data_IF_635436257590
#
_entry.id   IF_635436257590
#
_cell.length_a   1.000
_cell.length_b   1.000
_cell.length_c   1.000
_cell.angle_alpha   90.00
_cell.angle_beta   90.00
_cell.angle_gamma   90.00
#
_symmetry.space_group_name_H-M   'P 1'
#
loop_
_entity.id
_entity.type
_entity.pdbx_description
1 polymer ?
#
# COMPACT_ATOMS: atom_id res chain seq x y z
N UNK A 1 -0.42 -12.66 17.80
CA UNK A 1 0.19 -12.02 19.07
C UNK A 1 0.93 -10.90 18.29
N UNK A 2 -0.07 -9.72 18.84
CA UNK A 2 0.72 -7.96 18.19
C UNK A 2 2.39 -7.94 19.33
N UNK A 3 2.78 -6.96 18.51
CA UNK A 3 3.85 -5.83 19.63
C UNK A 3 3.26 -4.75 19.75
N UNK A 4 2.19 -4.90 20.47
CA UNK A 4 1.73 -3.54 20.72
C UNK A 4 1.84 -2.56 21.82
N UNK A 5 1.41 -1.24 21.80
CA UNK A 5 1.74 -0.58 22.35
C UNK A 5 0.26 0.54 23.03
N UNK A 6 0.52 0.65 23.84
CA UNK A 6 -1.52 1.31 24.43
C UNK A 6 -1.10 2.16 25.89
N UNK A 7 -0.71 3.79 25.43
CA UNK A 7 -0.47 4.32 26.75
C UNK A 7 -1.75 4.91 27.59
N UNK A 8 -2.07 4.81 28.60
CA UNK A 8 -3.04 5.60 29.19
C UNK A 8 -2.19 6.77 30.16
N UNK A 9 -2.79 8.13 30.51
CA UNK A 9 -2.64 8.98 30.66
C UNK A 9 -3.47 9.66 31.28
N UNK A 10 -3.28 10.77 32.41
CA UNK A 10 -4.35 11.49 33.20
C UNK A 10 -4.02 13.26 33.15
N UNK A 11 -4.52 13.64 32.21
CA UNK A 11 -4.14 14.98 32.05
C UNK A 11 -4.16 16.22 33.79
N UNK A 12 -3.35 16.92 34.16
CA UNK A 12 -3.23 17.44 35.32
C UNK A 12 -3.87 18.55 35.49
N UNK A 13 -4.72 19.45 34.66
CA UNK A 13 -5.60 20.16 34.64
C UNK A 13 -6.86 20.06 33.52
N UNK A 14 -7.89 19.93 34.15
CA UNK A 14 -8.63 19.67 33.06
C UNK A 14 -9.42 21.51 32.97
N UNK A 15 -9.40 21.53 31.47
CA UNK A 15 -9.70 23.06 31.01
C UNK A 15 -10.42 22.96 29.90
N UNK A 16 -10.12 22.59 28.83
CA UNK A 16 -10.14 22.48 27.41
C UNK A 16 -10.85 22.03 26.50
N UNK A 17 -11.13 21.83 25.50
CA UNK A 17 -12.03 20.81 24.85
C UNK A 17 -11.71 20.15 24.42
N UNK A 18 -11.56 18.78 23.90
CA UNK A 18 -10.61 17.45 23.49
C UNK A 18 -10.32 18.06 22.00
N UNK A 19 -11.04 18.40 21.62
CA UNK A 19 -10.53 18.63 19.74
C UNK A 19 -9.50 19.91 20.20
N UNK A 20 -10.16 20.78 20.64
CA UNK A 20 -9.27 22.05 20.65
C UNK A 20 -7.86 21.68 21.21
N UNK A 21 -7.58 20.90 22.31
CA UNK A 21 -6.47 19.96 22.35
C UNK A 21 -5.50 19.21 21.97
N UNK A 22 -6.38 18.31 20.58
CA UNK A 22 -5.42 17.51 19.48
C UNK A 22 -5.47 18.35 18.39
N UNK A 23 -6.26 19.65 18.54
CA UNK A 23 -5.23 20.44 17.01
C UNK A 23 -4.09 21.10 17.77
N UNK A 24 -4.22 21.64 18.95
CA UNK A 24 -2.93 22.31 19.20
C UNK A 24 -1.51 21.48 19.38
N UNK A 25 -2.05 19.94 19.89
CA UNK A 25 -1.22 19.19 20.05
C UNK A 25 -0.92 18.67 18.42
N UNK A 26 -1.73 18.44 17.17
CA UNK A 26 -0.96 18.17 16.15
C UNK A 26 -0.16 19.20 15.65
N UNK A 27 -0.75 20.73 15.68
CA UNK A 27 0.36 22.14 15.20
C UNK A 27 1.48 21.84 15.84
N UNK A 28 1.72 21.82 17.14
CA UNK A 28 3.17 21.37 17.75
C UNK A 28 3.64 20.25 17.95
N UNK A 29 3.62 19.07 17.34
CA UNK A 29 4.09 18.10 16.93
C UNK A 29 5.14 17.98 16.28
N UNK A 30 5.26 18.41 15.02
CA UNK A 30 6.26 18.87 13.49
C UNK A 30 7.76 19.20 14.99
N UNK A 31 7.17 20.54 15.68
CA UNK A 31 8.34 21.15 16.22
C UNK A 31 8.68 20.23 17.33
N UNK A 32 8.34 19.12 17.82
CA UNK A 32 9.36 18.64 19.10
C UNK A 32 9.50 17.37 18.59
N UNK A 33 9.20 16.90 17.78
CA UNK A 33 9.42 15.83 16.87
C UNK A 33 10.44 15.50 15.82
N UNK A 34 11.74 16.00 15.61
CA UNK A 34 12.57 15.85 14.44
C UNK A 34 12.46 15.24 13.51
N UNK A 35 12.34 16.04 12.36
CA UNK A 35 11.89 15.18 11.12
C UNK A 35 10.47 14.47 11.18
N UNK A 36 9.45 15.18 11.66
CA UNK A 36 7.90 14.74 11.62
C UNK A 36 7.37 15.57 10.67
N UNK A 37 7.08 15.24 9.43
CA UNK A 37 6.72 16.41 8.35
C UNK A 37 5.00 16.41 8.89
N UNK A 38 4.45 17.80 8.95
CA UNK A 38 3.21 17.97 8.85
C UNK A 38 2.15 16.72 8.50
N UNK A 39 2.86 16.34 7.12
CA UNK A 39 1.74 15.94 6.24
C UNK A 39 1.86 13.93 6.71
N UNK A 40 1.82 13.70 7.66
CA UNK A 40 2.35 12.01 8.19
C UNK A 40 1.04 12.48 9.51
N UNK A 41 0.40 14.19 9.72
CA UNK A 41 -0.82 14.16 11.03
C UNK A 41 -1.50 14.74 10.57
N UNK A 42 -2.85 13.77 10.58
CA UNK A 42 -3.94 14.07 10.27
C UNK A 42 -4.87 14.02 11.73
N UNK A 43 -6.18 15.37 11.65
CA UNK A 43 -6.76 15.25 12.73
C UNK A 43 -8.15 14.70 12.23
N UNK A 44 -9.12 13.84 12.49
CA UNK A 44 -9.98 12.97 12.01
C UNK A 44 -10.88 12.66 13.05
N UNK A 45 -12.15 12.94 12.61
CA UNK A 45 -13.32 12.28 13.69
C UNK A 45 -13.60 10.76 13.27
N UNK A 46 -13.80 10.24 14.37
CA UNK A 46 -13.77 8.65 14.53
C UNK A 46 -15.09 8.71 15.30
N UNK A 47 -15.72 7.17 15.35
CA UNK A 47 -16.71 6.47 16.43
C UNK A 47 -16.78 6.75 17.62
N UNK A 48 -15.65 7.21 18.27
CA UNK A 48 -15.06 7.03 19.52
C UNK A 48 -14.35 8.46 19.89
N UNK A 49 -14.25 9.67 18.89
CA UNK A 49 -14.18 10.91 18.89
C UNK A 49 -13.43 11.52 17.68
N UNK A 50 -12.89 12.67 18.39
CA UNK A 50 -11.76 13.37 17.51
C UNK A 50 -10.21 12.39 17.89
N UNK A 51 -9.65 12.16 17.09
CA UNK A 51 -8.26 11.14 17.24
C UNK A 51 -6.89 12.18 15.94
N UNK A 52 -5.66 12.06 16.63
CA UNK A 52 -4.64 12.12 16.02
C UNK A 52 -3.94 10.74 15.32
N UNK A 53 -3.82 10.78 13.93
CA UNK A 53 -3.06 9.66 12.97
C UNK A 53 -1.82 10.64 12.62
N UNK A 54 -0.74 9.18 13.12
CA UNK A 54 0.47 9.84 12.58
C UNK A 54 1.38 8.72 12.28
N UNK A 55 1.27 8.81 10.72
CA UNK A 55 1.66 8.05 9.64
C UNK A 55 2.91 8.10 9.31
N UNK A 56 4.00 7.47 10.59
CA UNK A 56 5.51 7.69 10.35
C UNK A 56 6.26 6.48 9.59
N UNK A 57 5.51 5.72 9.16
CA UNK A 57 6.26 4.47 8.56
C UNK A 57 4.98 3.49 7.78
N UNK A 58 5.67 3.50 6.16
CA UNK A 58 4.64 2.88 5.03
C UNK A 58 4.27 1.37 5.95
N UNK A 59 5.46 0.17 6.29
CA UNK A 59 5.02 -0.67 7.17
C UNK A 59 4.49 -0.88 8.11
N UNK A 60 3.82 0.13 8.54
CA UNK A 60 3.10 0.43 10.35
C UNK A 60 1.81 0.96 9.86
N UNK A 61 0.64 0.45 10.78
CA UNK A 61 -0.46 1.49 10.85
C UNK A 61 -0.08 2.71 11.72
N UNK A 62 -0.61 3.79 11.68
CA UNK A 62 -0.66 4.94 12.31
C UNK A 62 -0.52 4.98 13.17
N UNK A 63 0.21 5.40 14.00
CA UNK A 63 0.39 5.97 16.19
C UNK A 63 -1.17 6.88 15.65
N UNK A 64 -1.83 6.09 16.66
CA UNK A 64 -2.93 7.11 17.42
C UNK A 64 -2.88 7.88 18.65
N UNK A 65 -3.03 9.04 18.73
CA UNK A 65 -3.36 10.18 19.90
C UNK A 65 -5.09 10.54 20.28
N UNK A 66 -5.31 9.89 20.92
CA UNK A 66 -7.62 10.44 21.24
C UNK A 66 -7.53 10.91 22.98
N UNK A 67 -8.49 11.77 23.53
CA UNK A 67 -9.23 11.74 24.63
C UNK A 67 -10.56 11.26 24.39
N UNK A 68 -10.51 9.67 24.24
CA UNK A 68 -11.93 9.56 24.57
C UNK A 68 -12.85 9.95 25.40
N UNK A 69 -12.34 10.45 26.91
CA UNK A 69 -13.34 11.47 27.68
C UNK A 69 -12.48 12.34 28.26
N UNK A 70 -13.18 13.01 28.97
CA UNK A 70 -12.25 14.32 29.55
C UNK A 70 -11.20 13.94 30.50
N UNK A 71 -10.45 14.43 30.15
CA UNK A 71 -9.05 14.10 31.45
C UNK A 71 -8.39 13.01 31.22
N UNK A 72 -8.81 11.96 30.03
CA UNK A 72 -8.13 10.86 30.03
C UNK A 72 -7.20 11.28 28.62
N UNK A 73 -5.69 10.98 28.33
CA UNK A 73 -5.14 10.82 26.90
C UNK A 73 -5.18 9.28 26.48
N UNK A 74 -5.58 8.75 25.08
CA UNK A 74 -4.78 7.28 24.91
C UNK A 74 -4.07 7.65 24.22
N UNK A 75 -2.78 6.97 23.96
CA UNK A 75 -2.32 7.00 22.58
C UNK A 75 -1.62 5.23 22.62
N UNK A 76 -1.63 4.77 20.81
CA UNK A 76 -1.58 3.50 20.58
C UNK A 76 -0.92 3.14 19.52
N UNK A 77 -0.01 2.34 19.50
CA UNK A 77 0.71 1.73 18.28
C UNK A 77 0.66 0.51 18.12
N UNK A 78 0.75 -0.03 16.77
CA UNK A 78 1.08 -1.34 16.22
C UNK A 78 2.62 -1.46 16.05
N UNK A 79 3.97 -1.98 15.98
CA UNK A 79 5.33 -1.79 16.32
C UNK A 79 6.15 -2.83 15.74
N UNK A 80 5.63 -3.82 15.38
CA UNK A 80 5.78 -5.26 15.19
C UNK A 80 6.78 -5.15 13.83
N UNK A 81 5.91 -4.75 12.50
CA UNK A 81 6.32 -4.84 11.25
C UNK A 81 8.06 -3.63 10.98
N UNK A 82 8.03 -2.58 11.97
CA UNK A 82 9.10 -1.89 11.74
C UNK A 82 10.48 -2.28 12.17
N UNK A 83 10.48 -2.69 13.76
CA UNK A 83 11.21 -3.07 14.67
C UNK A 83 11.50 -2.38 15.51
N UNK A 84 12.79 -2.55 16.46
CA UNK A 84 13.30 -2.04 17.97
C UNK A 84 13.14 -0.37 17.77
N UNK A 85 13.81 -0.10 16.98
CA UNK A 85 14.21 1.80 16.89
C UNK A 85 13.21 2.19 16.47
N UNK A 86 11.98 1.65 15.34
CA UNK A 86 10.72 1.93 15.53
C UNK A 86 9.77 2.24 16.71
N UNK A 87 9.98 1.37 17.39
CA UNK A 87 9.38 1.23 18.83
C UNK A 87 9.65 2.43 19.75
N UNK A 88 10.92 2.30 19.64
CA UNK A 88 11.45 3.57 20.61
C UNK A 88 11.06 4.41 20.22
N UNK A 89 11.33 5.13 19.52
CA UNK A 89 10.98 6.17 18.65
C UNK A 89 9.45 6.67 18.90
N UNK A 90 8.40 5.43 18.73
CA UNK A 90 6.93 6.03 19.18
C UNK A 90 6.94 6.36 20.57
N UNK A 91 7.19 5.26 21.57
CA UNK A 91 7.65 5.56 23.12
C UNK A 91 7.84 6.88 23.31
N UNK A 92 9.06 7.40 22.62
CA UNK A 92 9.91 8.82 23.00
C UNK A 92 8.52 10.03 22.35
N UNK A 93 7.79 9.46 21.01
CA UNK A 93 7.14 10.43 20.68
C UNK A 93 5.65 10.70 21.61
N UNK A 94 5.31 9.57 21.74
CA UNK A 94 4.02 9.54 23.17
C UNK A 94 4.68 10.27 24.15
N UNK A 95 5.85 9.90 24.83
CA UNK A 95 6.46 10.93 26.12
C UNK A 95 6.48 12.37 25.71
N UNK A 96 6.68 12.71 24.35
CA UNK A 96 6.83 13.97 23.93
C UNK A 96 5.09 14.75 24.06
N UNK A 97 4.64 13.81 23.48
CA UNK A 97 3.18 14.10 23.47
C UNK A 97 2.38 14.28 25.07
N UNK A 98 2.81 13.56 25.51
CA UNK A 98 2.51 13.48 27.26
C UNK A 98 2.90 14.69 27.82
N UNK A 99 4.23 15.91 27.73
CA UNK A 99 4.92 16.45 28.26
C UNK A 99 4.23 17.82 27.41
N UNK A 100 3.76 18.24 26.25
CA UNK A 100 2.94 19.14 25.46
C UNK A 100 1.51 19.13 26.32
N UNK A 101 1.29 18.04 26.82
CA UNK A 101 -0.36 18.09 27.23
C UNK A 101 -0.20 18.38 28.61
N UNK A 102 1.11 18.16 29.33
CA UNK A 102 0.99 17.99 31.23
C UNK A 102 0.25 16.73 31.68
N UNK A 103 0.32 15.28 30.73
CA UNK A 103 -0.38 14.42 30.89
C UNK A 103 0.91 14.13 32.20
N UNK A 104 0.43 12.87 32.98
CA UNK A 104 0.88 11.72 33.33
C UNK A 104 0.28 10.31 33.27
N UNK A 105 1.24 9.49 32.90
CA UNK A 105 1.44 8.18 32.64
C UNK A 105 0.39 7.48 33.62
N UNK A 106 -0.73 6.77 33.77
CA UNK A 106 -1.27 5.90 34.67
C UNK A 106 -0.52 4.47 34.14
N UNK A 107 0.52 4.35 35.04
CA UNK A 107 1.42 2.54 34.16
C UNK A 107 0.50 1.35 35.07
N UNK A 108 -0.24 1.77 35.48
CA UNK A 108 -1.21 0.27 35.56
C UNK A 108 -1.98 0.05 34.68
N UNK A 109 -2.61 1.06 33.67
CA UNK A 109 -3.38 0.95 32.97
C UNK A 109 -2.57 1.45 31.25
N UNK A 110 -1.22 1.08 31.33
CA UNK A 110 -0.13 0.88 30.37
C UNK A 110 -0.18 -0.36 30.03
N UNK A 111 0.25 -0.56 28.76
CA UNK A 111 -0.01 -2.05 28.29
C UNK A 111 1.48 -1.71 27.17
N UNK A 112 2.88 -2.84 26.80
CA UNK A 112 3.59 -2.83 26.17
C UNK A 112 4.03 -4.29 26.39
N UNK A 113 3.87 -4.72 25.25
CA UNK A 113 4.28 -6.13 25.11
C UNK A 113 5.70 -6.52 25.43
N UNK A 114 6.41 -5.72 24.75
CA UNK A 114 8.05 -5.34 25.15
C UNK A 114 8.43 -4.91 26.34
N UNK A 115 7.79 -4.54 27.07
CA UNK A 115 8.20 -3.90 28.42
C UNK A 115 9.05 -2.99 28.19
N UNK A 116 9.67 -2.16 27.27
CA UNK A 116 10.40 -1.17 27.27
C UNK A 116 10.33 0.17 27.55
N UNK A 117 8.90 0.47 27.66
CA UNK A 117 7.92 1.63 28.10
C UNK A 117 8.44 1.71 29.45
N UNK A 118 8.42 0.72 29.99
CA UNK A 118 8.55 0.87 31.72
C UNK A 118 9.90 0.51 31.70
N UNK A 119 10.99 -0.46 31.25
CA UNK A 119 12.24 -0.68 31.70
C UNK A 119 13.45 0.28 30.89
N UNK A 120 12.93 0.49 30.01
CA UNK A 120 13.90 1.73 28.48
C UNK A 120 14.85 0.64 28.40
N UNK A 121 15.02 -1.18 28.58
CA UNK A 121 15.68 -1.49 28.41
C UNK A 121 15.58 -1.69 26.77
N UNK A 122 16.80 -1.23 25.89
CA UNK A 122 17.33 -1.64 24.86
C UNK A 122 17.23 -2.86 24.26
N UNK A 123 17.97 -3.83 25.03
CA UNK A 123 18.50 -4.84 24.60
C UNK A 123 17.44 -6.01 24.81
N UNK A 124 16.66 -5.88 25.41
CA UNK A 124 15.23 -6.96 25.97
C UNK A 124 14.41 -6.82 25.17
N UNK A 125 14.68 -5.22 24.43
CA UNK A 125 13.27 -5.15 23.33
C UNK A 125 13.49 -5.43 22.18
N UNK A 126 14.87 -5.60 21.94
CA UNK A 126 15.45 -5.78 20.88
C UNK A 126 15.24 -7.65 20.59
N UNK A 127 16.21 -8.35 22.34
CA UNK A 127 15.30 -9.69 22.19
C UNK A 127 14.07 -10.22 21.96
N UNK A 128 13.08 -9.36 22.95
CA UNK A 128 11.21 -9.69 22.43
C UNK A 128 11.00 -9.27 20.93
N UNK A 129 11.37 -8.52 19.71
CA UNK A 129 11.48 -7.90 18.44
C UNK A 129 11.79 -9.14 18.20
N UNK A 130 13.22 -9.87 17.98
CA UNK A 130 13.63 -10.88 17.30
C UNK A 130 12.89 -11.83 18.01
N UNK A 131 12.65 -12.16 18.93
CA UNK A 131 11.70 -13.47 19.96
C UNK A 131 10.41 -13.56 18.90
N UNK A 132 9.83 -12.42 18.59
CA UNK A 132 8.31 -12.48 18.10
C UNK A 132 8.49 -13.22 16.73
N UNK A 133 8.96 -12.53 16.06
CA UNK A 133 9.72 -12.73 14.31
C UNK A 133 9.62 -14.35 14.34
N UNK A 134 10.69 -14.75 15.13
CA UNK A 134 10.83 -16.07 15.73
C UNK A 134 9.62 -17.23 15.32
N UNK A 135 8.66 -16.61 16.21
CA UNK A 135 7.56 -17.62 16.76
C UNK A 135 6.69 -17.41 15.08
N UNK A 136 6.88 -16.08 15.13
CA UNK A 136 5.59 -15.93 13.20
C UNK A 136 6.44 -16.70 12.17
N UNK A 137 7.56 -16.70 11.88
CA UNK A 137 8.53 -17.56 11.12
C UNK A 137 7.55 -18.97 11.22
N UNK A 138 7.50 -19.53 12.79
CA UNK A 138 7.69 -21.03 13.09
C UNK A 138 5.84 -21.14 12.76
N UNK A 139 5.02 -20.41 13.15
CA UNK A 139 3.75 -20.62 12.90
C UNK A 139 3.09 -20.58 11.22
N UNK A 140 4.06 -19.54 10.50
CA UNK A 140 3.78 -19.61 9.07
C UNK A 140 4.44 -20.71 8.40
N UNK A 141 5.80 -21.64 8.91
CA UNK A 141 5.97 -22.78 8.44
C UNK A 141 4.81 -24.09 8.90
N UNK A 142 4.27 -23.96 9.92
CA UNK A 142 3.72 -24.88 10.58
C UNK A 142 2.01 -24.76 9.45
N UNK A 143 1.52 -23.52 8.52
CA UNK A 143 0.40 -23.34 7.95
C UNK A 143 1.00 -23.84 6.51
N UNK A 144 2.26 -23.77 6.18
CA UNK A 144 2.46 -24.16 4.46
C UNK A 144 2.08 -25.68 4.51
N UNK A 145 1.19 -25.18 3.19
CA UNK A 145 0.88 -26.83 2.72
C UNK A 145 1.56 -26.67 1.31
N UNK A 146 1.89 -25.94 0.70
CA UNK A 146 2.74 -26.27 -0.71
C UNK A 146 3.78 -24.97 -0.75
N UNK A 147 4.67 -24.75 -0.85
CA UNK A 147 5.67 -24.07 -1.05
C UNK A 147 6.62 -23.46 -2.17
N UNK A 148 5.28 -23.70 -3.39
CA UNK A 148 5.05 -23.01 -4.02
C UNK A 148 4.33 -21.63 -4.35
N UNK A 149 3.42 -21.78 -3.43
CA UNK A 149 2.38 -20.13 -2.88
C UNK A 149 2.98 -19.12 -2.92
N UNK A 150 2.64 -17.82 -3.10
CA UNK A 150 3.29 -16.78 -2.00
C UNK A 150 2.28 -16.83 -0.63
N UNK A 151 3.13 -16.72 0.15
CA UNK A 151 2.79 -16.16 1.95
C UNK A 151 3.59 -14.67 2.30
N UNK A 152 2.07 -14.28 3.18
CA UNK A 152 2.63 -12.49 3.28
C UNK A 152 2.89 -12.80 5.46
N UNK A 153 4.07 -12.00 5.57
CA UNK A 153 4.12 -12.14 6.62
C UNK A 153 4.42 -10.37 6.96
N UNK A 154 3.43 -9.94 8.40
CA UNK A 154 3.11 -9.02 8.51
C UNK A 154 2.79 -7.56 7.54
N UNK A 155 2.50 -8.27 6.17
CA UNK A 155 2.27 -7.20 5.21
C UNK A 155 0.66 -7.14 4.88
N UNK A 156 0.34 -6.27 5.32
CA UNK A 156 -1.50 -6.00 4.74
C UNK A 156 -1.82 -6.24 3.04
N UNK A 157 -2.16 -7.61 3.00
CA UNK A 157 -2.72 -7.60 1.47
C UNK A 157 -3.59 -6.71 1.44
N UNK A 158 -3.88 -5.84 0.29
CA UNK A 158 -3.93 -4.58 0.03
C UNK A 158 -5.06 -5.51 -1.14
N UNK A 159 -5.48 -4.55 -1.84
CA UNK A 159 -6.62 -5.24 -3.13
C UNK A 159 -5.72 -5.94 -4.16
N UNK A 160 -4.25 -5.38 -4.11
CA UNK A 160 -3.34 -5.67 -5.31
C UNK A 160 -2.23 -6.92 -4.66
N UNK A 161 -2.42 -8.26 -5.08
CA UNK A 161 -1.46 -9.11 -4.84
C UNK A 161 -0.11 -9.73 -5.62
N UNK A 162 0.95 -9.48 -4.81
CA UNK A 162 1.82 -9.23 -6.21
C UNK A 162 2.14 -10.81 -6.79
N UNK A 163 2.48 -11.35 -8.22
CA UNK A 163 2.48 -12.77 -8.29
C UNK A 163 4.37 -12.90 -7.96
N UNK A 164 4.45 -13.49 -6.84
CA UNK A 164 5.72 -14.01 -6.24
C UNK A 164 5.24 -15.70 -5.80
N UNK A 165 5.35 -16.67 -6.55
CA UNK A 165 5.24 -17.76 -6.73
C UNK A 165 6.68 -18.18 -5.81
N UNK A 166 6.56 -18.96 -4.21
CA UNK A 166 7.98 -19.48 -4.08
C UNK A 166 8.21 -18.34 -2.88
N UNK A 167 7.35 -17.29 -2.53
CA UNK A 167 8.26 -16.19 -1.76
C UNK A 167 7.26 -15.89 -0.29
N UNK A 168 8.01 -15.13 0.51
CA UNK A 168 7.19 -14.44 1.65
C UNK A 168 7.42 -13.36 1.20
N UNK A 169 6.65 -12.69 1.64
CA UNK A 169 6.50 -11.55 1.03
C UNK A 169 6.15 -10.76 2.59
N UNK A 170 7.30 -9.28 2.84
CA UNK A 170 7.12 -8.66 3.98
C UNK A 170 7.74 -7.07 3.79
N UNK A 171 7.22 -6.36 4.82
CA UNK A 171 7.19 -5.06 4.00
C UNK A 171 8.30 -4.50 3.80
N UNK A 172 9.27 -5.13 4.01
CA UNK A 172 11.10 -5.09 3.32
C UNK A 172 11.52 -5.96 2.35
N UNK A 173 10.25 -6.42 1.46
CA UNK A 173 10.93 -7.18 0.17
C UNK A 173 10.17 -8.59 0.40
N UNK A 174 10.74 -9.19 -0.68
CA UNK A 174 10.44 -10.82 -0.69
C UNK A 174 11.37 -11.52 -0.16
N UNK A 175 11.01 -12.67 0.81
CA UNK A 175 11.80 -13.52 1.60
C UNK A 175 12.12 -14.56 0.66
N UNK A 176 12.60 -15.76 1.09
CA UNK A 176 12.44 -17.21 0.44
C UNK A 176 12.41 -17.93 1.53
N UNK A 177 12.07 -19.57 1.87
CA UNK A 177 11.44 -20.41 2.46
C UNK A 177 12.56 -21.03 3.67
N UNK A 178 14.08 -20.79 2.87
CA UNK A 178 15.46 -20.26 3.88
C UNK A 178 15.57 -19.99 4.59
N UNK A 179 15.26 -18.08 4.20
CA UNK A 179 15.31 -17.68 5.09
C UNK A 179 14.39 -17.56 6.09
N UNK A 180 13.29 -18.05 6.42
CA UNK A 180 11.98 -18.69 6.81
C UNK A 180 12.50 -19.46 7.79
N UNK A 181 13.20 -20.67 6.99
CA UNK A 181 13.80 -21.72 8.11
C UNK A 181 14.74 -21.27 9.14
N UNK A 182 15.91 -20.31 8.60
CA UNK A 182 16.86 -19.53 9.08
C UNK A 182 16.33 -18.93 10.49
N UNK A 183 15.53 -17.77 10.48
CA UNK A 183 15.12 -17.02 11.43
C UNK A 183 14.04 -17.72 12.27
N UNK A 184 13.52 -19.43 12.03
CA UNK A 184 12.78 -19.63 12.77
C UNK A 184 13.66 -20.86 13.94
N UNK A 185 15.01 -20.83 13.05
CA UNK A 185 15.96 -21.46 14.14
C UNK A 185 16.71 -20.68 14.92
N UNK A 186 17.51 -19.66 14.56
CA UNK A 186 17.29 -18.85 14.71
C UNK A 186 17.69 -17.20 14.67
N UNK A 187 16.53 -16.57 15.67
CA UNK A 187 15.96 -15.16 15.39
C UNK A 187 17.13 -14.08 14.67
N UNK A 188 18.14 -14.09 15.20
CA UNK A 188 19.44 -13.66 15.38
C UNK A 188 19.70 -13.33 13.67
N UNK A 189 19.40 -14.01 13.09
CA UNK A 189 19.65 -13.73 11.64
C UNK A 189 18.46 -12.91 10.52
N UNK A 190 17.16 -12.74 11.26
CA UNK A 190 16.11 -12.05 10.62
C UNK A 190 16.48 -10.68 11.21
N UNK A 191 16.88 -10.03 11.70
CA UNK A 191 17.83 -8.56 11.88
C UNK A 191 16.85 -7.65 10.42
N UNK A 192 17.65 -8.14 9.85
CA UNK A 192 17.17 -7.92 8.20
C UNK A 192 15.85 -7.73 7.67
N UNK A 193 14.70 -7.95 8.43
CA UNK A 193 12.99 -8.05 8.34
C UNK A 193 12.65 -6.59 8.95
N UNK A 194 13.27 -6.45 9.76
CA UNK A 194 13.06 -4.65 10.39
C UNK A 194 13.45 -3.43 9.23
N UNK A 195 12.71 -2.75 9.02
CA UNK A 195 13.40 -1.35 8.00
C UNK A 195 13.84 -0.04 8.89
N UNK A 196 13.50 -0.63 10.41
CA UNK A 196 14.34 0.33 11.60
C UNK A 196 14.60 -0.17 12.72
N UNK A 197 15.71 -0.63 12.90
CA UNK A 197 16.31 -1.17 13.82
C UNK A 197 16.93 -0.05 14.45
N UNK A 198 17.55 0.80 14.03
CA UNK A 198 18.47 1.35 14.59
C UNK A 198 18.05 2.53 15.56
N UNK A 199 17.95 3.46 16.45
CA UNK A 199 17.46 4.16 18.02
C UNK A 199 17.18 5.65 16.27
N UNK A 200 16.48 6.07 16.59
CA UNK A 200 15.96 7.69 15.72
C UNK A 200 16.01 7.74 14.45
N UNK A 201 15.69 8.70 13.84
CA UNK A 201 15.93 9.16 12.51
C UNK A 201 17.00 9.40 11.61
N UNK A 202 18.16 8.55 11.55
CA UNK A 202 19.41 8.25 10.95
C UNK A 202 19.22 8.24 9.00
N UNK A 203 20.55 8.05 8.84
CA UNK A 203 20.83 7.44 7.41
C UNK A 203 20.28 6.01 7.20
N UNK A 204 20.41 4.90 7.70
CA UNK A 204 19.85 3.88 7.58
C UNK A 204 18.20 3.72 8.22
N UNK A 205 17.64 4.45 9.11
CA UNK A 205 16.34 4.06 8.96
C UNK A 205 15.69 4.86 7.69
N UNK A 206 15.78 5.92 7.39
CA UNK A 206 15.56 6.73 5.88
C UNK A 206 16.14 5.50 5.16
N UNK A 207 17.19 5.21 4.66
CA UNK A 207 17.09 3.76 3.59
C UNK A 207 16.25 2.96 3.84
N UNK A 208 15.92 2.52 5.18
CA UNK A 208 14.79 1.48 5.69
C UNK A 208 13.84 1.99 5.29
N UNK A 209 13.12 3.30 5.17
CA UNK A 209 12.04 3.63 4.91
C UNK A 209 11.51 3.67 3.63
N UNK A 210 12.78 4.73 2.74
CA UNK A 210 12.54 4.53 1.23
C UNK A 210 12.60 3.11 0.76
N UNK A 211 13.12 2.00 0.89
CA UNK A 211 12.87 0.57 0.69
C UNK A 211 11.77 0.13 0.79
N UNK A 212 11.09 0.22 1.75
CA UNK A 212 9.78 0.26 2.09
C UNK A 212 9.00 1.02 0.64
N UNK A 213 9.07 2.00 0.87
CA UNK A 213 8.24 2.59 -0.31
C UNK A 213 8.53 2.35 -1.60
N UNK A 214 9.85 1.69 -1.80
CA UNK A 214 10.29 1.25 -3.61
C UNK A 214 9.24 0.25 -3.23
N UNK A 215 9.47 -0.90 -2.31
CA UNK A 215 9.10 -2.29 -2.42
C UNK A 215 7.01 -2.09 -2.46
N UNK A 216 6.60 -1.13 -2.05
CA UNK A 216 5.14 -1.32 -1.72
C UNK A 216 4.41 0.32 -2.82
N UNK A 217 5.04 1.22 -2.82
CA UNK A 217 3.96 2.17 -3.15
C UNK A 217 4.50 3.01 -4.25
N UNK A 218 6.00 2.70 -4.73
CA UNK A 218 6.27 3.19 -5.96
C UNK A 218 6.08 2.58 -6.98
N UNK A 219 5.31 3.51 -8.06
CA UNK A 219 5.05 2.87 -9.24
C UNK A 219 5.77 2.72 -10.32
N UNK A 220 6.41 1.86 -10.62
CA UNK A 220 7.81 1.89 -11.61
C UNK A 220 7.36 2.59 -13.12
N UNK A 221 6.49 3.85 -13.04
CA UNK A 221 5.98 4.16 -14.66
C UNK A 221 6.00 5.41 -14.03
N UNK A 222 5.68 6.48 -15.66
CA UNK A 222 5.39 7.91 -15.34
C UNK A 222 3.69 8.13 -14.60
N UNK A 223 3.99 8.81 -13.37
CA UNK A 223 2.87 8.80 -12.62
C UNK A 223 1.52 9.39 -13.48
N UNK A 224 0.59 8.48 -13.25
CA UNK A 224 -0.92 9.10 -13.65
C UNK A 224 -1.73 10.16 -12.68
N UNK A 225 -1.01 10.10 -10.95
CA UNK A 225 -1.42 11.01 -10.28
C UNK A 225 -0.47 11.48 -9.17
N UNK A 226 -1.19 12.31 -8.65
CA UNK A 226 -0.73 13.38 -8.00
C UNK A 226 0.19 12.57 -6.64
N UNK A 227 -0.55 11.70 -6.20
CA UNK A 227 -0.22 10.45 -5.02
C UNK A 227 1.23 9.61 -5.24
N UNK A 228 1.06 9.03 -6.17
CA UNK A 228 2.10 8.44 -7.05
C UNK A 228 3.61 9.21 -7.47
N UNK A 229 3.26 10.78 -7.44
CA UNK A 229 4.12 11.65 -7.66
C UNK A 229 5.01 11.92 -6.37
N UNK A 230 3.53 12.39 -5.60
CA UNK A 230 4.80 12.33 -4.39
C UNK A 230 5.01 11.20 -4.14
N UNK A 231 5.18 10.22 -3.85
CA UNK A 231 5.17 8.71 -3.35
C UNK A 231 7.56 8.57 -4.42
N UNK A 232 7.25 9.12 -5.56
CA UNK A 232 8.48 9.31 -5.97
C UNK A 232 9.02 9.93 -5.22
N UNK A 233 8.88 11.89 -5.04
CA UNK A 233 9.49 12.35 -4.36
C UNK A 233 9.91 12.27 -3.03
N UNK A 234 8.88 12.08 -2.31
CA UNK A 234 9.09 11.24 -1.43
C UNK A 234 10.33 10.63 -0.86
N UNK A 235 10.92 9.24 -1.55
CA UNK A 235 11.33 8.54 -1.81
C UNK A 235 12.60 8.59 -1.87
N UNK A 236 12.95 9.62 -3.04
CA UNK A 236 14.11 10.37 -3.81
C UNK A 236 14.26 11.02 -2.39
N UNK A 237 13.47 11.94 -1.77
CA UNK A 237 14.39 13.11 -0.42
C UNK A 237 15.10 12.29 0.65
N UNK A 238 14.19 11.09 0.79
CA UNK A 238 14.85 10.00 1.81
C UNK A 238 16.07 9.75 1.94
N UNK A 239 16.02 9.40 0.58
CA UNK A 239 17.42 8.76 -0.36
C UNK A 239 18.59 9.98 -0.24
N UNK A 240 18.27 10.56 -0.84
CA UNK A 240 18.92 11.50 -1.17
C UNK A 240 19.01 12.47 0.90
N UNK A 241 18.73 12.47 1.65
CA UNK A 241 18.85 13.15 3.31
C UNK A 241 19.62 11.96 3.82
N UNK A 242 19.52 10.76 3.52
CA UNK A 242 20.53 9.60 3.47
C UNK A 242 22.22 9.37 3.25
N UNK A 243 22.00 9.70 1.96
CA UNK A 243 23.42 9.82 1.43
C UNK A 243 24.16 11.15 1.79
N UNK A 244 23.53 12.11 2.28
CA UNK A 244 23.89 13.96 2.88
C UNK A 244 24.95 12.63 4.26
N UNK A 245 23.79 12.09 4.64
CA UNK A 245 24.66 11.59 6.05
C UNK A 245 25.40 10.46 6.41
N UNK A 246 25.23 9.24 5.93
CA UNK A 246 26.25 8.76 5.21
C UNK A 246 26.29 7.77 3.96
N UNK A 247 26.78 8.18 3.10
CA UNK A 247 27.31 8.02 1.92
C UNK A 247 28.14 6.67 1.50
N UNK A 248 28.21 5.84 2.81
CA UNK A 248 28.78 4.83 2.88
C UNK A 248 28.04 3.31 2.96
N UNK A 249 26.99 3.94 2.95
CA UNK A 249 25.71 2.97 2.50
C UNK A 249 25.28 2.22 1.65
N UNK A 250 25.08 0.83 1.56
CA UNK A 250 24.56 0.09 0.49
C UNK A 250 23.33 0.57 -0.02
N UNK A 251 23.38 1.79 -1.41
CA UNK A 251 21.89 2.51 -2.24
C UNK A 251 21.70 1.75 -3.12
N UNK A 252 20.37 1.59 -3.30
CA UNK A 252 19.71 0.92 -4.07
C UNK A 252 19.85 1.63 -5.62
N UNK A 253 21.22 1.90 -6.23
CA UNK A 253 21.69 2.94 -7.36
C UNK A 253 20.75 2.94 -8.48
N UNK A 254 20.53 1.47 -8.89
CA UNK A 254 19.75 1.76 -9.92
C UNK A 254 18.20 2.04 -10.02
N UNK A 255 17.61 1.59 -8.68
CA UNK A 255 16.12 1.97 -8.58
C UNK A 255 15.72 3.61 -8.18
N UNK A 256 16.87 4.26 -7.51
CA UNK A 256 16.96 5.39 -7.47
C UNK A 256 17.31 6.34 -8.59
N UNK A 257 18.45 5.65 -9.47
CA UNK A 257 18.52 6.15 -10.90
C UNK A 257 17.04 6.56 -11.70
N UNK A 258 16.30 5.58 -11.63
CA UNK A 258 14.82 5.36 -12.24
C UNK A 258 14.01 6.06 -11.67
N UNK A 259 13.67 6.44 -10.09
CA UNK A 259 12.93 7.22 -9.33
C UNK A 259 13.06 8.47 -9.98
N UNK A 260 14.87 8.49 -10.45
CA UNK A 260 14.97 10.16 -10.85
C UNK A 260 14.76 10.59 -12.06
N UNK A 261 14.61 9.72 -13.01
CA UNK A 261 14.05 9.91 -14.22
C UNK A 261 12.70 9.94 -13.97
N UNK A 262 11.52 9.22 -13.66
CA UNK A 262 10.02 9.46 -13.70
C UNK A 262 10.20 10.64 -13.07
N UNK A 263 11.18 11.03 -12.30
CA UNK A 263 10.29 12.68 -11.59
C UNK A 263 10.80 13.73 -12.60
N UNK A 264 12.01 13.64 -13.36
CA UNK A 264 12.63 14.34 -14.48
C UNK A 264 11.10 14.51 -15.59
N UNK A 265 10.58 13.22 -15.80
CA UNK A 265 9.74 13.14 -16.68
C UNK A 265 8.27 14.09 -16.60
N UNK A 266 8.43 14.58 -15.42
CA UNK A 266 7.12 15.00 -15.00
C UNK A 266 7.32 16.42 -14.18
N UNK A 267 8.91 17.00 -14.60
CA UNK A 267 9.31 18.70 -14.27
C UNK A 267 8.30 19.64 -15.06
N UNK A 268 7.96 19.51 -15.57
CA UNK A 268 6.97 20.71 -16.16
C UNK A 268 5.86 20.85 -15.97
N UNK A 269 5.53 20.00 -15.12
CA UNK A 269 3.77 19.68 -14.17
C UNK A 269 4.36 19.96 -12.64
N UNK A 270 5.46 20.28 -12.05
CA UNK A 270 5.04 20.33 -10.78
C UNK A 270 6.34 22.02 -10.48
N UNK A 271 6.43 22.03 -9.18
CA UNK A 271 7.64 22.86 -8.38
C UNK A 271 9.18 21.79 -7.70
N UNK A 272 9.06 21.01 -7.28
CA UNK A 272 9.71 20.37 -7.07
C UNK A 272 10.68 19.66 -8.48
N UNK A 273 12.25 20.30 -7.88
CA UNK A 273 13.48 20.19 -8.61
C UNK A 273 14.53 19.37 -8.27
N UNK A 274 15.47 17.79 -9.23
CA UNK A 274 16.13 17.37 -8.54
C UNK A 274 17.49 17.90 -8.62
N UNK A 275 18.12 18.00 -7.96
CA UNK A 275 19.86 18.29 -7.62
C UNK A 275 20.78 17.46 -8.76
N UNK A 276 20.61 18.54 -9.86
CA UNK A 276 21.72 18.05 -10.79
C UNK A 276 22.58 17.03 -11.05
N UNK A 277 23.46 17.82 -9.66
CA UNK A 277 24.82 16.92 -9.37
C UNK A 277 25.01 16.01 -8.36
N UNK A 278 23.56 15.53 -8.03
CA UNK A 278 22.71 14.29 -7.08
C UNK A 278 22.80 13.18 -7.88
N UNK A 279 22.33 14.33 -9.17
CA UNK A 279 21.38 12.84 -10.15
C UNK A 279 22.62 12.65 -11.01
N UNK A 280 23.62 13.57 -11.61
CA UNK A 280 24.57 12.72 -12.50
C UNK A 280 25.33 12.04 -11.45
N UNK A 281 25.82 12.13 -10.00
CA UNK A 281 26.42 11.16 -9.16
C UNK A 281 25.55 9.30 -9.32
N UNK A 282 24.51 9.53 -9.28
CA UNK A 282 23.15 8.33 -9.19
C UNK A 282 23.48 7.47 -10.17
N UNK A 283 23.40 8.47 -11.34
CA UNK A 283 23.97 7.85 -12.60
C UNK A 283 25.08 7.50 -12.59
N UNK A 284 26.10 7.71 -12.39
CA UNK A 284 27.82 7.29 -12.11
C UNK A 284 27.61 6.10 -11.27
N UNK A 285 26.48 5.68 -10.60
CA UNK A 285 26.49 4.70 -9.60
C UNK A 285 25.95 3.60 -10.44
N UNK A 286 24.37 3.73 -10.77
CA UNK A 286 23.67 2.72 -11.35
C UNK A 286 23.91 2.18 -12.73
N UNK A 287 25.24 3.53 -13.20
CA UNK A 287 25.61 2.28 -14.70
C UNK A 287 26.75 1.36 -14.14
N UNK A 288 27.13 1.22 -13.02
CA UNK A 288 27.44 0.11 -12.49
C UNK A 288 27.14 -1.42 -11.44
N UNK A 289 25.77 -0.84 -11.33
CA UNK A 289 25.00 -1.43 -10.49
C UNK A 289 24.14 -2.41 -11.13
N UNK A 290 23.70 -3.93 -10.66
CA UNK A 290 22.79 -4.68 -11.23
C UNK A 290 21.62 -4.26 -12.16
N UNK A 291 20.64 -4.60 -12.41
CA UNK A 291 19.31 -4.01 -12.87
C UNK A 291 18.62 -3.73 -11.67
N UNK A 292 17.41 -3.09 -11.73
CA UNK A 292 16.66 -3.09 -10.60
C UNK A 292 15.61 -3.80 -10.25
N UNK A 293 15.73 -4.13 -9.24
CA UNK A 293 14.79 -5.23 -8.78
C UNK A 293 14.35 -4.95 -8.13
N UNK A 294 13.55 -4.04 -7.15
CA UNK A 294 13.30 -3.70 -5.83
C UNK A 294 12.02 -3.45 -6.58
N UNK A 295 10.37 -3.88 -6.06
CA UNK A 295 8.93 -3.12 -6.09
C UNK A 295 8.25 -4.13 -6.85
N UNK A 296 7.62 -4.39 -6.07
CA UNK A 296 6.56 -5.79 -6.88
C UNK A 296 5.80 -4.89 -8.17
N UNK A 297 5.36 -3.55 -7.91
CA UNK A 297 4.67 -3.22 -9.01
C UNK A 297 5.71 -2.85 -10.10
N UNK A 298 6.54 -3.33 -10.41
CA UNK A 298 7.64 -3.90 -11.92
C UNK A 298 6.73 -4.80 -12.47
N UNK A 299 6.25 -5.35 -11.92
CA UNK A 299 5.33 -7.11 -12.14
C UNK A 299 3.99 -7.16 -12.36
N UNK A 300 3.23 -7.62 -12.34
CA UNK A 300 1.79 -7.90 -12.25
C UNK A 300 1.50 -8.60 -11.25
N UNK A 301 0.02 -7.51 -11.22
CA UNK A 301 -0.93 -7.71 -9.71
C UNK A 301 -2.03 -8.65 -9.92
N UNK A 302 -2.10 -9.40 -9.01
CA UNK A 302 -4.16 -9.93 -8.93
C UNK A 302 -4.55 -8.60 -8.35
N UNK A 303 -5.60 -8.64 -8.73
CA UNK A 303 -6.65 -7.71 -8.10
C UNK A 303 -8.24 -8.75 -7.71
N UNK A 304 -8.09 -8.03 -6.38
CA UNK A 304 -9.37 -8.46 -5.80
C UNK A 304 -10.68 -7.95 -4.94
N UNK A 305 -10.40 -6.34 -5.88
CA UNK A 305 -11.80 -5.16 -5.30
C UNK A 305 -12.67 -5.41 -5.57
N UNK A 306 -13.19 -6.83 -6.30
CA UNK A 306 -14.79 -6.87 -7.12
C UNK A 306 -15.09 -8.25 -6.67
N UNK A 307 -16.11 -8.35 -5.94
CA UNK A 307 -16.21 -9.38 -5.07
C UNK A 307 -16.85 -10.51 -6.01
N UNK A 308 -15.80 -11.72 -5.87
CA UNK A 308 -16.08 -12.89 -6.43
C UNK A 308 -15.18 -12.75 -7.79
N UNK A 309 -14.40 -11.75 -8.21
CA UNK A 309 -13.69 -11.71 -9.26
C UNK A 309 -11.81 -11.58 -8.88
N UNK A 310 -11.35 -12.17 -10.27
CA UNK A 310 -9.98 -12.09 -9.72
C UNK A 310 -9.90 -11.69 -11.17
N UNK A 311 -8.47 -10.62 -11.87
CA UNK A 311 -8.00 -10.48 -13.08
C UNK A 311 -6.62 -10.05 -12.48
N UNK A 312 -5.68 -9.64 -13.44
CA UNK A 312 -4.08 -9.11 -13.10
C UNK A 312 -4.12 -8.43 -14.10
N UNK A 313 -3.25 -7.43 -13.53
CA UNK A 313 -3.01 -6.28 -14.61
C UNK A 313 -1.40 -5.55 -14.22
N UNK A 314 -0.73 -5.23 -15.19
CA UNK A 314 0.68 -4.55 -14.76
C UNK A 314 0.26 -3.46 -13.54
N UNK A 315 1.48 -3.42 -12.91
CA UNK A 315 1.44 -3.05 -11.04
C UNK A 315 1.56 -1.47 -11.32
N UNK A 316 2.01 -1.03 -12.38
CA UNK A 316 2.00 0.30 -12.93
C UNK A 316 0.43 0.94 -12.66
N UNK A 317 -0.50 0.40 -12.89
CA UNK A 317 -2.03 0.48 -12.91
C UNK A 317 -2.18 0.91 -11.26
N UNK A 318 -3.00 2.59 -11.18
CA UNK A 318 -3.29 2.71 -9.70
C UNK A 318 -4.70 3.43 -9.74
N UNK A 319 -5.46 3.09 -9.04
CA UNK A 319 -6.86 3.47 -8.70
C UNK A 319 -7.50 4.59 -8.61
N UNK A 320 -8.00 5.14 -9.68
CA UNK A 320 -8.66 6.71 -9.64
C UNK A 320 -9.73 6.92 -9.39
N UNK A 321 -9.76 7.76 -8.09
CA UNK A 321 -10.64 8.61 -7.24
C UNK A 321 -11.49 9.41 -9.06
N UNK A 322 -12.07 9.14 -9.29
CA UNK A 322 -13.72 9.25 -10.09
C UNK A 322 -14.29 10.43 -9.13
N UNK A 323 -13.44 11.85 -9.15
CA UNK A 323 -14.33 12.56 -8.76
C UNK A 323 -15.98 12.92 -8.75
N UNK A 324 -16.95 12.77 -9.20
CA UNK A 324 -18.25 13.02 -9.71
C UNK A 324 -18.78 14.53 -9.42
N UNK A 325 -17.46 15.35 -9.47
CA UNK A 325 -17.37 16.71 -9.18
C UNK A 325 -17.87 17.33 -10.77
N UNK A 326 -19.50 17.46 -11.30
CA UNK A 326 -19.92 18.86 -11.57
C UNK A 326 -21.01 18.43 -12.87
N UNK A 327 -21.13 17.00 -13.15
CA UNK A 327 -22.29 16.71 -14.28
C UNK A 327 -23.76 16.75 -13.28
N UNK A 328 -24.53 17.42 -12.93
CA UNK A 328 -25.65 17.73 -12.46
C UNK A 328 -26.58 16.96 -13.28
N UNK A 329 -26.22 16.83 -14.24
CA UNK A 329 -27.20 15.57 -15.25
C UNK A 329 -27.30 14.37 -14.30
N UNK A 330 -27.41 14.01 -13.20
CA UNK A 330 -28.03 12.60 -12.32
C UNK A 330 -28.59 12.07 -12.96
N UNK A 331 -28.00 11.13 -14.47
CA UNK A 331 -28.19 9.88 -14.81
C UNK A 331 -27.88 8.99 -13.54
N UNK A 332 -29.22 8.69 -12.33
CA UNK A 332 -29.06 7.73 -11.79
C UNK A 332 -29.03 6.26 -11.39
N UNK A 333 -28.42 6.09 -12.72
CA UNK A 333 -28.29 4.65 -12.70
C UNK A 333 -26.99 4.31 -13.41
N UNK A 334 -26.05 5.69 -13.00
CA UNK A 334 -24.62 5.42 -13.47
C UNK A 334 -23.79 4.24 -12.22
N UNK A 335 -23.80 3.14 -12.22
CA UNK A 335 -23.03 2.74 -11.12
C UNK A 335 -21.63 2.79 -10.28
N UNK A 336 -21.43 3.47 -9.55
CA UNK A 336 -19.73 4.08 -9.49
C UNK A 336 -18.65 3.22 -10.21
N UNK A 337 -18.09 3.79 -11.09
CA UNK A 337 -17.07 2.85 -12.06
C UNK A 337 -16.31 2.77 -11.50
N UNK A 338 -15.60 1.78 -11.10
CA UNK A 338 -13.90 1.68 -10.60
C UNK A 338 -13.22 1.98 -11.64
N UNK A 339 -11.99 2.56 -11.68
CA UNK A 339 -10.97 2.82 -12.63
C UNK A 339 -9.41 2.72 -11.75
N UNK A 340 -8.62 2.13 -13.16
CA UNK A 340 -7.51 1.80 -12.94
C UNK A 340 -6.37 2.52 -13.83
N UNK A 341 -5.80 3.71 -13.58
CA UNK A 341 -5.03 4.32 -14.55
C UNK A 341 -3.46 4.18 -14.88
N UNK A 342 -2.74 4.18 -15.37
CA UNK A 342 -1.47 3.85 -16.09
C UNK A 342 -0.78 4.76 -17.31
N UNK A 343 -0.22 6.44 -17.17
CA UNK A 343 -0.25 7.63 -17.96
C UNK A 343 -0.96 7.42 -19.00
N UNK A 344 -0.76 7.29 -20.10
CA UNK A 344 -1.71 6.86 -21.40
C UNK A 344 -2.87 6.00 -21.61
N UNK A 345 -3.30 4.97 -20.85
CA UNK A 345 -3.76 4.03 -20.46
C UNK A 345 -5.04 3.72 -19.45
N UNK A 346 -5.85 3.75 -19.51
CA UNK A 346 -6.97 3.95 -18.48
C UNK A 346 -7.77 2.59 -18.34
N UNK A 347 -8.16 1.73 -17.69
CA UNK A 347 -9.27 0.54 -17.15
C UNK A 347 -10.46 0.75 -16.84
N UNK A 348 -11.62 1.20 -16.96
CA UNK A 348 -12.76 1.41 -16.68
C UNK A 348 -13.48 -0.31 -16.46
N UNK A 349 -14.27 0.02 -15.18
CA UNK A 349 -14.78 -1.04 -14.84
C UNK A 349 -16.74 -0.89 -14.65
N UNK A 350 -17.22 -2.01 -15.12
CA UNK A 350 -18.77 -1.92 -14.93
C UNK A 350 -19.18 -2.90 -14.92
N UNK A 351 -19.92 -3.64 -13.57
CA UNK A 351 -20.65 -4.82 -13.25
C UNK A 351 -21.72 -4.79 -13.15
N UNK A 352 -22.90 -5.53 -13.24
CA UNK A 352 -24.05 -5.95 -13.68
C UNK A 352 -24.35 -7.26 -12.96
N UNK A 353 -25.79 -7.28 -12.50
CA UNK A 353 -26.52 -8.78 -12.41
C UNK A 353 -27.00 -9.52 -12.98
N UNK A 354 -26.84 -10.50 -13.16
CA UNK A 354 -27.57 -11.24 -14.42
C UNK A 354 -28.76 -11.64 -14.39
N UNK A 355 -29.90 -10.66 -15.15
CA UNK A 355 -31.42 -10.72 -14.59
C UNK A 355 -31.80 -11.92 -15.41
N UNK A 356 -33.08 -12.87 -14.48
CA UNK A 356 -33.48 -14.18 -14.10
C UNK A 356 -33.81 -14.95 -15.91
N UNK A 357 -34.16 -14.06 -16.90
CA UNK A 357 -34.50 -14.57 -17.98
C UNK A 357 -33.07 -15.04 -18.77
N UNK A 358 -32.19 -14.88 -18.05
CA UNK A 358 -30.35 -14.74 -19.19
C UNK A 358 -29.65 -15.66 -18.24
N UNK A 359 -30.31 -16.45 -16.96
CA UNK A 359 -29.62 -17.40 -16.32
C UNK A 359 -29.60 -19.07 -17.27
N UNK A 360 -28.70 -18.56 -18.11
CA UNK A 360 -28.34 -19.85 -18.33
C UNK A 360 -27.33 -20.12 -19.94
N UNK A 361 -27.10 -19.07 -20.58
CA UNK A 361 -26.08 -19.13 -21.34
C UNK A 361 -25.33 -18.18 -21.58
N UNK A 362 -24.25 -18.05 -20.75
CA UNK A 362 -23.04 -17.37 -20.57
C UNK A 362 -22.64 -16.97 -22.23
N UNK A 363 -22.65 -17.65 -23.66
CA UNK A 363 -22.57 -17.22 -25.09
C UNK A 363 -23.62 -16.39 -25.84
N UNK A 364 -24.73 -16.18 -25.05
CA UNK A 364 -26.04 -15.12 -25.27
C UNK A 364 -25.57 -13.85 -24.90
N UNK A 365 -25.06 -13.50 -23.88
CA UNK A 365 -24.86 -12.65 -22.68
C UNK A 365 -23.58 -11.68 -23.06
N UNK A 366 -22.24 -12.56 -23.69
CA UNK A 366 -21.23 -12.20 -24.58
C UNK A 366 -21.32 -11.47 -25.80
N UNK A 367 -22.36 -11.97 -26.56
CA UNK A 367 -23.01 -11.39 -27.55
C UNK A 367 -23.18 -10.21 -28.50
N UNK A 368 -24.05 -10.16 -26.91
CA UNK A 368 -25.06 -8.21 -27.09
C UNK A 368 -24.62 -7.19 -27.13
N UNK A 369 -22.90 -6.88 -26.64
CA UNK A 369 -22.35 -5.71 -25.93
C UNK A 369 -21.41 -5.52 -27.40
N UNK A 370 -20.93 -5.94 -28.29
CA UNK A 370 -20.57 -6.22 -29.81
C UNK A 370 -21.22 -4.73 -30.81
N UNK A 371 -20.69 -3.66 -31.04
CA UNK A 371 -20.72 -2.80 -31.80
C UNK A 371 -20.47 -3.11 -33.36
N UNK A 372 -20.95 -2.44 -34.33
CA UNK A 372 -21.06 -3.44 -35.37
C UNK A 372 -19.54 -2.87 -36.52
N UNK A 373 -18.60 -1.97 -35.89
CA UNK A 373 -17.19 -1.67 -36.40
C UNK A 373 -16.35 -2.53 -35.93
N UNK A 374 -16.78 -3.01 -34.60
CA UNK A 374 -16.17 -3.67 -33.43
C UNK A 374 -15.51 -5.10 -34.21
N UNK A 375 -14.15 -5.39 -34.08
CA UNK A 375 -13.27 -6.41 -34.46
C UNK A 375 -12.56 -7.47 -33.80
N UNK A 376 -13.70 -8.94 -33.42
CA UNK A 376 -13.53 -9.82 -32.30
C UNK A 376 -11.78 -10.21 -32.16
N UNK A 377 -11.42 -10.13 -30.72
CA UNK A 377 -9.70 -10.16 -30.53
C UNK A 377 -9.68 -11.92 -29.71
N UNK A 378 -10.69 -12.15 -29.54
CA UNK A 378 -10.98 -13.34 -28.65
C UNK A 378 -12.23 -13.30 -28.04
N UNK A 379 -12.26 -15.17 -27.48
CA UNK A 379 -13.12 -15.60 -26.21
C UNK A 379 -12.46 -16.67 -25.65
N UNK A 380 -12.78 -16.65 -24.54
CA UNK A 380 -11.89 -18.01 -23.84
C UNK A 380 -13.00 -18.37 -22.79
N UNK A 381 -13.18 -19.51 -21.99
CA UNK A 381 -13.92 -20.17 -21.50
C UNK A 381 -12.33 -20.30 -20.23
N UNK A 382 -12.62 -19.53 -18.95
CA UNK A 382 -12.00 -19.60 -17.61
C UNK A 382 -12.65 -19.76 -16.55
N UNK A 383 -11.78 -20.41 -15.64
CA UNK A 383 -12.35 -20.68 -13.99
C UNK A 383 -13.88 -19.98 -13.74
N UNK A 384 -15.11 -20.34 -13.90
CA UNK A 384 -16.06 -19.96 -13.61
C UNK A 384 -16.58 -18.84 -14.28
N UNK A 385 -16.00 -18.72 -15.50
CA UNK A 385 -16.98 -17.28 -16.61
C UNK A 385 -16.28 -17.85 -18.08
N UNK A 386 -17.03 -16.99 -18.75
CA UNK A 386 -16.53 -16.90 -20.24
C UNK A 386 -16.29 -15.39 -20.41
N UNK A 387 -15.24 -15.50 -20.90
CA UNK A 387 -14.97 -13.70 -21.57
C UNK A 387 -14.28 -13.47 -22.66
N UNK A 388 -15.00 -12.53 -23.31
CA UNK A 388 -14.62 -12.13 -24.74
C UNK A 388 -14.18 -11.11 -24.90
N UNK A 389 -13.11 -10.69 -25.71
CA UNK A 389 -13.00 -9.18 -26.22
C UNK A 389 -12.81 -8.91 -27.52
N UNK A 390 -13.40 -7.25 -27.76
CA UNK A 390 -13.52 -6.80 -28.47
C UNK A 390 -12.65 -5.53 -29.03
N UNK A 391 -12.29 -4.87 -30.09
CA UNK A 391 -11.41 -3.55 -30.10
C UNK A 391 -12.30 -2.87 -31.27
N UNK A 392 -11.72 -1.84 -31.10
CA UNK A 392 -11.82 -1.05 -32.27
C UNK A 392 -11.71 0.73 -32.31
N UNK A 393 -11.40 1.38 -33.29
CA UNK A 393 -10.81 2.72 -33.10
C UNK A 393 -11.85 3.18 -32.64
N UNK A 394 -11.90 4.35 -31.61
CA UNK A 394 -13.16 5.31 -31.18
C UNK A 394 -12.40 6.45 -31.27
N UNK A 395 -12.91 7.56 -32.04
CA UNK A 395 -13.31 8.97 -31.93
C UNK A 395 -13.17 9.56 -31.20
N UNK A 396 -12.48 10.62 -30.17
CA UNK A 396 -12.62 11.50 -29.57
C UNK A 396 -13.20 12.85 -29.46
N UNK A 397 -14.01 13.81 -28.35
CA UNK A 397 -14.22 14.66 -28.97
C UNK A 397 -13.81 15.81 -29.26
N UNK A 398 -12.14 15.52 -29.23
CA UNK A 398 -11.60 16.75 -29.81
C UNK A 398 -10.87 15.98 -31.60
N UNK A 399 -11.85 15.18 -31.72
CA UNK A 399 -11.12 14.64 -33.28
C UNK A 399 -10.10 13.95 -33.42
N UNK A 400 -9.29 13.48 -31.71
CA UNK A 400 -8.94 12.12 -32.31
C UNK A 400 -9.01 10.91 -32.16
N UNK A 401 -8.30 9.54 -32.45
CA UNK A 401 -8.81 8.31 -32.20
C UNK A 401 -7.96 8.09 -31.03
N UNK A 402 -8.74 6.52 -30.53
CA UNK A 402 -8.07 6.01 -29.43
C UNK A 402 -8.29 4.60 -29.41
N UNK A 403 -7.83 3.49 -29.43
CA UNK A 403 -7.80 2.04 -29.45
C UNK A 403 -8.40 2.03 -28.03
N UNK A 404 -9.74 1.58 -28.29
CA UNK A 404 -10.42 1.12 -27.28
C UNK A 404 -10.87 -0.74 -27.04
N UNK A 405 -10.67 -1.20 -26.33
CA UNK A 405 -10.64 -2.60 -26.22
C UNK A 405 -11.87 -3.09 -25.26
N UNK A 406 -12.82 -3.40 -25.39
CA UNK A 406 -14.17 -3.88 -24.65
C UNK A 406 -14.11 -5.76 -24.47
N UNK A 407 -13.72 -5.93 -22.83
CA UNK A 407 -13.37 -7.01 -21.99
C UNK A 407 -15.05 -7.29 -21.44
N UNK A 408 -15.59 -8.41 -21.39
CA UNK A 408 -16.99 -9.03 -21.22
C UNK A 408 -16.35 -9.90 -20.57
N UNK A 409 -16.59 -10.42 -19.26
CA UNK A 409 -16.42 -11.72 -18.67
C UNK A 409 -18.02 -12.02 -17.86
N UNK A 410 -18.65 -13.28 -17.92
CA UNK A 410 -19.98 -13.61 -17.90
C UNK A 410 -19.91 -14.92 -16.40
N UNK A 411 -19.91 -14.53 -15.49
CA UNK A 411 -20.33 -15.54 -14.70
C UNK A 411 -21.27 -15.85 -14.47
N UNK A 412 -21.71 -16.66 -13.48
CA UNK A 412 -23.01 -17.59 -12.58
C UNK A 412 -24.46 -16.79 -12.89
N UNK A 413 -24.11 -15.55 -12.04
CA UNK A 413 -24.94 -14.79 -11.52
C UNK A 413 -24.28 -13.23 -11.86
N UNK A 414 -22.83 -12.83 -12.44
CA UNK A 414 -22.92 -11.40 -12.30
C UNK A 414 -21.86 -11.50 -14.03
N UNK A 415 -21.68 -9.96 -14.22
CA UNK A 415 -21.32 -10.03 -15.52
C UNK A 415 -20.34 -8.60 -15.34
N UNK A 416 -19.27 -8.78 -15.61
CA UNK A 416 -18.15 -7.78 -15.22
C UNK A 416 -17.65 -7.14 -16.65
N UNK A 417 -17.17 -5.79 -16.72
CA UNK A 417 -17.40 -5.27 -18.08
C UNK A 417 -15.60 -4.47 -17.63
N UNK A 418 -14.97 -4.69 -18.57
CA UNK A 418 -13.29 -3.85 -18.76
C UNK A 418 -13.38 -3.23 -19.47
N UNK A 419 -13.29 -1.61 -19.80
CA UNK A 419 -13.18 -1.00 -21.33
C UNK A 419 -11.86 -0.18 -20.71
N UNK A 420 -10.99 -0.54 -22.00
CA UNK A 420 -9.69 -0.51 -21.76
C UNK A 420 -9.52 0.58 -23.09
N UNK A 421 -8.83 1.83 -22.61
CA UNK A 421 -8.78 3.12 -23.63
C UNK A 421 -7.24 2.99 -23.64
N UNK A 422 -6.53 3.49 -24.99
CA UNK A 422 -5.04 3.68 -25.06
C UNK A 422 -4.55 4.09 -26.09
N UNK A 423 -3.65 4.56 -26.74
CA UNK A 423 -3.32 5.15 -28.06
C UNK A 423 -3.43 4.15 -28.71
N UNK A 424 -3.85 4.52 -30.58
CA UNK A 424 -4.48 3.56 -31.20
C UNK A 424 -2.59 3.25 -31.76
N UNK A 425 -2.06 2.76 -31.38
CA UNK A 425 -0.69 2.63 -31.81
C UNK A 425 -0.20 1.34 -30.74
N UNK A 426 -0.87 1.29 -29.74
CA UNK A 426 -0.57 0.60 -28.27
C UNK A 426 -0.58 -0.59 -28.45
N UNK A 427 0.20 -1.79 -28.21
CA UNK A 427 -0.25 -2.87 -29.10
C UNK A 427 -1.31 -3.42 -27.91
N UNK A 428 -2.36 -4.05 -28.10
CA UNK A 428 -3.25 -4.87 -27.75
C UNK A 428 -3.15 -6.68 -26.33
N UNK A 429 -1.74 -7.19 -27.24
CA UNK A 429 -1.62 -8.08 -26.02
C UNK A 429 -1.47 -8.29 -24.57
N UNK A 430 -1.42 -6.55 -23.91
CA UNK A 430 -1.31 -6.33 -22.32
C UNK A 430 -3.29 -6.77 -22.39
N UNK A 431 -3.86 -6.18 -23.07
CA UNK A 431 -5.13 -6.13 -22.35
C UNK A 431 -6.18 -7.52 -22.90
N UNK A 432 -5.19 -8.62 -23.96
CA UNK A 432 -5.73 -9.52 -23.51
C UNK A 432 -4.98 -10.50 -23.16
N UNK A 433 -3.87 -10.11 -22.45
CA UNK A 433 -3.29 -10.49 -20.91
C UNK A 433 -4.10 -10.70 -19.99
N UNK A 434 -4.74 -8.98 -19.78
CA UNK A 434 -5.53 -9.32 -18.37
C UNK A 434 -7.10 -10.00 -18.76
N UNK A 435 -7.61 -10.08 -20.34
CA UNK A 435 -8.67 -10.65 -20.29
C UNK A 435 -8.79 -12.64 -19.88
N UNK A 436 -7.37 -12.82 -20.08
CA UNK A 436 -7.03 -14.03 -20.07
C UNK A 436 -6.80 -14.34 -18.57
N UNK A 437 -6.63 -13.49 -17.74
CA UNK A 437 -6.40 -13.63 -16.77
C UNK A 437 -7.85 -13.53 -15.44
N UNK A 438 -8.64 -13.65 -15.85
CA UNK A 438 -10.38 -13.05 -15.29
C UNK A 438 -10.60 -14.64 -15.07
N UNK A 439 -11.11 -14.90 -13.44
CA UNK A 439 -11.48 -15.61 -13.23
C UNK A 439 -12.73 -14.91 -12.37
N UNK A 440 -13.58 -16.08 -12.28
CA UNK A 440 -15.24 -15.69 -11.10
C UNK A 440 -15.26 -17.00 -10.31
N UNK A 441 -15.14 -16.74 -8.79
CA UNK A 441 -15.50 -17.32 -7.96
C UNK A 441 -16.40 -16.65 -7.09
N UNK A 442 -17.81 -17.19 -6.57
CA UNK A 442 -18.50 -16.63 -6.33
C UNK A 442 -18.34 -16.98 -4.95
N UNK A 443 -17.90 -18.06 -4.22
CA UNK A 443 -17.85 -18.54 -2.65
C UNK A 443 -16.78 -17.44 -2.30
N UNK A 444 -15.43 -17.08 -3.10
CA UNK A 444 -14.37 -16.65 -2.67
C UNK A 444 -15.26 -15.02 -1.83
N UNK A 445 -15.98 -14.24 -2.62
CA UNK A 445 -16.56 -12.93 -1.82
C UNK A 445 -17.09 -13.45 0.30
N UNK A 446 -17.82 -14.19 0.43
CA UNK A 446 -17.82 -14.80 1.54
C UNK A 446 -16.76 -15.34 2.69
N UNK A 447 -15.69 -15.44 2.39
CA UNK A 447 -14.46 -15.55 3.13
C UNK A 447 -14.05 -14.74 3.87
N UNK A 448 -13.74 -13.87 3.32
CA UNK A 448 -12.85 -12.51 4.22
C UNK A 448 -13.78 -11.54 5.31
N UNK A 449 -15.21 -11.80 5.15
CA UNK A 449 -16.06 -11.35 5.92
C UNK A 449 -16.61 -11.90 7.81
N UNK A 450 -15.51 -13.22 7.84
CA UNK A 450 -15.76 -14.13 8.66
C UNK A 450 -14.58 -13.75 9.81
N UNK A 451 -13.86 -12.79 9.62
CA UNK A 451 -12.92 -12.59 10.57
C UNK A 451 -13.05 -11.75 11.81
N UNK A 452 -14.00 -11.38 11.95
CA UNK A 452 -15.01 -10.85 13.09
C UNK A 452 -15.98 -11.16 13.95
N UNK A 453 -15.91 -12.57 13.21
CA UNK A 453 -17.01 -13.95 14.16
C UNK A 453 -16.04 -14.78 15.18
N UNK A 454 -14.89 -14.09 16.08
CA UNK A 454 -14.46 -14.88 16.69
C UNK A 454 -14.44 -14.28 18.42
N UNK A 455 -15.28 -13.78 19.00
CA UNK A 455 -14.84 -13.12 20.46
C UNK A 455 -16.33 -14.01 21.12
N UNK A 456 -16.17 -15.13 21.86
CA UNK A 456 -16.59 -15.99 22.50
C UNK A 456 -16.06 -16.68 23.61
#
# INVERSE_FOLDING_TARGET
MGLDIALTGKFKQSGAANRQVLEDLAARLPDVCDNLSPDFIDLMETDEGDAVFIALHPAADAAVISIPERGRLECVARTNSCGPGYHQFVVELFDRAAELLNVTWDRTDCEDDTEYFFKRDRKALEDSMLNWLSQCSRMLLESVTDESNTLAMCYALSNSIPHLPGKIITPYGPRTFDWLRSVAADPSLGRDFFPWWEPGYNARTMLGIARCLMWDSVRWAVPAQAASYSALVHTHELLAQAYRLDPTLAYPWAEWHEIITLIRACEDNSDYRVDSALAERVAAHAAKAQPPSIGYLRGNVTHRFIPGWTFDTPGAFEPVTMNHDNDEDDDEDSSPGFCLAMSDRVLNFGLYEVEDDHRGDPQASAGRFHQSSARHLGQWQLNGCVVSATGWEAPTDDGDTLMQVDIVAVGPDQILTIHAFMPPDAPVDWTLDIARSISHDPDAASADDDEDASDD
#
